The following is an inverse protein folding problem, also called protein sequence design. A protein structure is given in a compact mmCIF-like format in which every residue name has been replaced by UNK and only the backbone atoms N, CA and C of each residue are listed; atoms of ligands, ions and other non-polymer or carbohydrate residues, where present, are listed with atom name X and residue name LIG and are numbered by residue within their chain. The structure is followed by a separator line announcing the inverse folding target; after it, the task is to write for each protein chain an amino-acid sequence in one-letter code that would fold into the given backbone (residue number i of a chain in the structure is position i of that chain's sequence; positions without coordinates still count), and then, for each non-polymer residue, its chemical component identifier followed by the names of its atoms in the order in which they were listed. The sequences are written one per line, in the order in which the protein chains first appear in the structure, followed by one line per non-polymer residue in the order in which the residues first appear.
data_IF_290506159814
#
_entry.id   IF_290506159814
#
_cell.length_a   1.000
_cell.length_b   1.000
_cell.length_c   1.000
_cell.angle_alpha   90.00
_cell.angle_beta   90.00
_cell.angle_gamma   90.00
#
_symmetry.space_group_name_H-M   'P 1'
#
loop_
_entity.id
_entity.type
_entity.pdbx_description
1 polymer ?
#
# COMPACT_ATOMS: atom_id res chain seq x y z
N UNK A 1 6.66 -27.94 -2.01
CA UNK A 1 6.66 -26.69 -2.18
C UNK A 1 6.29 -26.07 -0.75
N UNK A 2 6.83 -25.60 -0.04
CA UNK A 2 6.49 -24.73 1.48
C UNK A 2 6.06 -23.42 0.80
N UNK A 3 5.02 -23.08 1.28
CA UNK A 3 4.52 -21.26 1.39
C UNK A 3 5.08 -20.47 2.27
N UNK A 4 5.96 -19.63 2.04
CA UNK A 4 7.21 -19.46 3.02
C UNK A 4 5.62 -18.08 3.63
N UNK A 5 5.51 -18.29 4.60
CA UNK A 5 4.61 -16.77 5.26
C UNK A 5 5.71 -15.68 5.38
N UNK A 6 6.98 -15.77 5.22
CA UNK A 6 7.80 -14.39 6.04
C UNK A 6 8.05 -14.30 4.20
N UNK A 7 7.46 -14.11 3.77
CA UNK A 7 7.98 -13.51 2.15
C UNK A 7 6.97 -12.16 1.91
N UNK A 8 7.72 -11.15 2.35
CA UNK A 8 7.33 -9.81 1.08
C UNK A 8 6.24 -9.82 -0.12
N UNK A 9 5.49 -9.34 0.11
CA UNK A 9 4.76 -9.16 -1.02
C UNK A 9 4.76 -8.11 -1.30
N UNK A 10 5.10 -7.42 -2.34
CA UNK A 10 5.01 -5.75 -2.95
C UNK A 10 4.12 -5.76 -4.15
N UNK A 11 2.68 -5.33 -3.94
CA UNK A 11 1.86 -5.16 -5.15
C UNK A 11 2.31 -4.41 -6.29
N UNK A 12 2.20 -4.76 -7.41
CA UNK A 12 2.01 -4.16 -8.63
C UNK A 12 0.96 -2.75 -8.49
N UNK A 13 2.15 -1.63 -8.84
CA UNK A 13 1.16 -0.50 -8.49
C UNK A 13 1.23 0.81 -9.11
N UNK A 14 0.39 1.38 -9.60
CA UNK A 14 0.77 3.04 -10.46
C UNK A 14 0.29 4.01 -9.69
N UNK A 15 0.63 5.08 -10.20
CA UNK A 15 0.73 6.41 -9.41
C UNK A 15 0.22 7.24 -10.65
N UNK A 16 -0.87 8.05 -10.72
CA UNK A 16 -1.27 8.72 -11.22
C UNK A 16 -1.61 10.30 -10.79
N UNK A 17 -0.66 11.40 -11.84
CA UNK A 17 -0.75 12.89 -11.13
C UNK A 17 -2.09 13.48 -11.92
N UNK A 18 -3.46 14.13 -11.51
CA UNK A 18 -3.96 14.59 -11.93
C UNK A 18 -3.64 16.30 -11.21
N UNK A 19 -4.44 17.53 -12.36
CA UNK A 19 -4.07 18.78 -11.75
C UNK A 19 -4.74 18.85 -10.08
N UNK A 20 -5.30 18.26 -9.43
CA UNK A 20 -6.08 18.77 -8.28
C UNK A 20 -5.60 17.24 -6.61
N UNK A 21 -5.13 15.91 -7.28
CA UNK A 21 -4.47 15.37 -6.42
C UNK A 21 -3.79 14.21 -7.23
N UNK A 22 -2.91 13.03 -6.55
CA UNK A 22 -2.36 12.14 -6.61
C UNK A 22 -3.37 10.81 -6.82
N UNK A 23 -3.49 10.30 -7.67
CA UNK A 23 -4.22 8.87 -7.79
C UNK A 23 -3.53 7.75 -7.29
N UNK A 24 -3.29 6.71 -6.21
CA UNK A 24 -2.68 5.00 -6.15
C UNK A 24 -3.98 4.30 -6.74
N UNK A 25 -3.57 3.37 -7.35
CA UNK A 25 -3.48 1.84 -7.37
C UNK A 25 -3.11 0.99 -6.96
N UNK A 26 -3.45 0.30 -6.45
CA UNK A 26 -2.58 -1.37 -5.86
C UNK A 26 -3.56 -2.28 -6.38
N UNK A 27 -2.63 -3.31 -7.01
CA UNK A 27 -3.45 -4.44 -7.17
C UNK A 27 -3.40 -5.24 -6.31
N UNK A 28 -4.26 -5.77 -5.12
CA UNK A 28 -4.21 -6.56 -3.71
C UNK A 28 -5.38 -7.41 -4.10
N UNK A 29 -5.24 -8.42 -4.88
CA UNK A 29 -6.26 -9.36 -4.51
C UNK A 29 -6.35 -10.49 -3.60
N UNK A 30 -7.80 -10.58 -3.38
CA UNK A 30 -7.92 -11.77 -2.33
C UNK A 30 -7.83 -11.24 -0.73
N UNK A 31 -7.61 -9.66 -0.75
CA UNK A 31 -7.42 -9.23 0.78
C UNK A 31 -8.20 -8.62 1.16
N UNK A 32 -9.29 -8.27 2.30
CA UNK A 32 -10.14 -7.76 2.69
C UNK A 32 -9.29 -6.37 3.46
N UNK A 33 -10.18 -5.23 3.65
CA UNK A 33 -9.92 -4.29 3.60
C UNK A 33 -9.05 -3.85 5.19
N UNK A 34 -9.97 -4.51 5.84
CA UNK A 34 -9.71 -4.28 7.23
C UNK A 34 -8.45 -5.28 7.76
N UNK A 35 -7.80 -5.82 6.80
CA UNK A 35 -6.30 -6.72 6.74
C UNK A 35 -5.23 -6.03 6.18
N UNK A 36 -5.83 -4.26 5.84
CA UNK A 36 -4.68 -3.36 5.39
C UNK A 36 -4.97 -2.21 5.98
N UNK A 37 -3.24 -1.60 6.28
CA UNK A 37 -3.28 -0.45 6.67
C UNK A 37 -2.87 0.36 5.92
N UNK A 38 -3.57 1.88 5.87
CA UNK A 38 -2.92 2.74 4.96
C UNK A 38 -2.38 4.25 5.50
N UNK A 39 -1.52 4.49 5.68
CA UNK A 39 -0.83 5.91 6.52
C UNK A 39 0.11 6.81 5.32
N UNK A 40 -0.62 8.11 5.61
CA UNK A 40 0.12 8.94 4.40
C UNK A 40 0.94 10.43 5.46
N UNK A 41 2.02 10.47 4.85
CA UNK A 41 2.32 11.81 5.65
C UNK A 41 1.89 12.94 4.15
N UNK A 42 2.85 13.87 4.43
CA UNK A 42 2.86 15.05 3.44
C UNK A 42 3.74 14.57 2.07
N UNK A 43 4.33 13.92 2.59
CA UNK A 43 5.26 13.30 1.42
C UNK A 43 5.33 11.57 1.49
N UNK A 44 4.68 10.60 1.70
CA UNK A 44 4.72 9.42 1.40
C UNK A 44 3.59 8.76 1.58
N UNK A 45 3.06 7.71 1.06
CA UNK A 45 2.21 6.86 1.78
C UNK A 45 3.12 5.36 2.03
N UNK A 46 2.17 5.01 3.04
CA UNK A 46 2.41 3.38 3.06
C UNK A 46 1.24 2.51 3.26
N UNK A 47 1.28 1.17 2.55
CA UNK A 47 0.38 0.55 2.87
C UNK A 47 1.26 -0.69 2.76
N UNK A 48 0.91 -1.50 4.28
CA UNK A 48 0.66 -2.49 4.86
C UNK A 48 -0.18 -3.46 4.99
N UNK A 49 -0.01 -4.98 5.15
CA UNK A 49 -1.11 -5.90 5.59
C UNK A 49 -1.08 -7.25 5.51
N UNK A 50 -1.34 -8.15 5.57
CA UNK A 50 -1.34 -9.34 5.44
C UNK A 50 -2.33 -10.24 4.45
N UNK A 51 -1.88 -10.76 3.40
CA UNK A 51 -2.72 -11.97 2.44
C UNK A 51 -2.41 -13.10 3.27
N UNK A 52 -3.66 -13.56 3.80
CA UNK A 52 -3.87 -14.94 4.26
C UNK A 52 -3.75 -16.27 3.08
N UNK A 53 -2.79 -16.72 3.43
CA UNK A 53 -3.22 -18.61 2.61
C UNK A 53 -4.77 -19.09 2.67
N UNK A 54 -5.14 -19.79 1.99
CA UNK A 54 -6.44 -20.25 2.02
C UNK A 54 -6.03 -21.78 2.22
N UNK A 55 -6.05 -21.98 3.52
CA UNK A 55 -6.09 -23.69 4.21
C UNK A 55 -7.70 -24.68 3.11
N UNK A 56 -6.71 -24.94 2.46
CA UNK A 56 -7.97 -26.35 1.49
C UNK A 56 -7.73 -27.62 2.94
N UNK A 57 -9.04 -27.90 3.15
CA UNK A 57 -9.45 -29.23 3.73
C UNK A 57 -8.86 -30.32 2.94
N UNK A 58 -8.36 -31.18 4.34
CA UNK A 58 -7.69 -32.12 4.19
C UNK A 58 -7.82 -33.20 3.10
N UNK A 59 -8.89 -33.28 2.20
CA UNK A 59 -8.75 -33.79 0.66
C UNK A 59 -8.36 -33.05 -0.24
N UNK A 60 -7.58 -31.85 -0.13
CA UNK A 60 -6.81 -31.52 -1.28
C UNK A 60 -5.36 -30.99 -1.17
N UNK A 61 -4.99 -31.48 -2.11
CA UNK A 61 -3.45 -31.33 -2.10
C UNK A 61 -3.02 -30.39 -3.09
N UNK A 62 -2.15 -29.47 -2.49
CA UNK A 62 -1.87 -28.36 -3.15
C UNK A 62 -0.82 -28.52 -3.99
N UNK A 63 -1.02 -28.69 -5.78
CA UNK A 63 0.01 -29.29 -6.50
C UNK A 63 1.47 -28.30 -7.04
N UNK A 64 0.59 -26.76 -7.23
CA UNK A 64 1.60 -25.74 -7.58
C UNK A 64 0.58 -24.75 -6.93
N UNK A 65 1.26 -23.44 -6.07
CA UNK A 65 0.63 -22.06 -6.26
C UNK A 65 2.13 -20.99 -6.96
N UNK A 66 1.33 -19.84 -7.69
CA UNK A 66 2.17 -18.99 -7.90
C UNK A 66 1.48 -17.85 -7.84
N UNK A 67 0.72 -18.01 -6.49
CA UNK A 67 0.05 -16.77 -5.59
C UNK A 67 0.88 -16.30 -4.53
N UNK A 68 0.48 -15.50 -4.42
CA UNK A 68 1.68 -14.46 -2.93
C UNK A 68 0.68 -14.47 -1.91
N UNK A 69 1.59 -14.94 -0.42
CA UNK A 69 0.95 -14.89 0.56
C UNK A 69 2.22 -14.16 1.48
N UNK A 70 0.93 -13.82 2.58
CA UNK A 70 2.57 -13.05 4.01
C UNK A 70 1.62 -11.65 3.26
N UNK A 71 3.19 -10.84 4.15
CA UNK A 71 2.98 -9.54 4.20
C UNK A 71 3.11 -8.91 2.91
N UNK A 72 1.86 -8.05 3.49
CA UNK A 72 2.10 -6.96 1.79
C UNK A 72 3.21 -5.79 2.22
N UNK A 73 3.63 -5.25 1.82
CA UNK A 73 4.42 -3.84 1.66
C UNK A 73 4.97 -3.14 0.39
N UNK A 74 3.90 -1.95 0.69
CA UNK A 74 4.54 -0.44 -0.06
C UNK A 74 4.76 0.74 0.38
N UNK A 75 5.74 1.26 0.17
CA UNK A 75 6.19 2.38 0.44
C UNK A 75 6.69 3.24 -0.63
N UNK A 76 5.90 4.34 -1.24
CA UNK A 76 6.08 5.17 -2.38
C UNK A 76 6.61 6.26 -1.85
N UNK A 77 7.20 7.32 -2.44
CA UNK A 77 7.69 8.42 -2.13
C UNK A 77 6.61 9.52 -2.90
N UNK A 78 5.75 10.62 -2.57
CA UNK A 78 4.59 11.36 -3.57
C UNK A 78 6.00 12.90 -4.28
N UNK A 79 5.52 12.61 -5.45
CA UNK A 79 6.33 13.84 -6.02
C UNK A 79 5.90 15.37 -5.50
N UNK A 80 4.49 15.21 -5.02
CA UNK A 80 4.07 16.42 -4.23
C UNK A 80 3.48 16.24 -3.20
N UNK A 81 3.39 17.45 -2.66
CA UNK A 81 2.71 17.69 -0.80
C UNK A 81 1.34 16.97 -0.97
N UNK A 82 0.91 16.68 -0.33
CA UNK A 82 -0.78 16.20 -0.21
C UNK A 82 -1.38 16.90 1.54
N UNK A 83 -2.55 16.54 0.74
CA UNK A 83 -3.63 16.48 2.28
C UNK A 83 -3.52 15.85 2.88
N UNK A 84 -2.83 15.37 3.55
CA UNK A 84 -2.76 13.94 4.36
C UNK A 84 -4.42 13.78 5.21
N UNK A 85 -5.16 14.44 5.70
CA UNK A 85 -6.20 14.69 6.35
C UNK A 85 -7.24 14.63 5.35
N UNK A 86 -7.25 14.82 4.67
CA UNK A 86 -8.21 14.33 3.36
C UNK A 86 -8.07 13.15 1.98
N UNK A 87 -7.52 12.35 2.64
CA UNK A 87 -7.39 10.88 2.15
C UNK A 87 -8.31 10.06 1.76
N UNK A 88 -8.50 9.68 0.64
CA UNK A 88 -9.30 8.64 0.59
C UNK A 88 -9.66 7.12 0.32
N UNK A 89 -9.62 6.00 0.65
CA UNK A 89 -8.76 4.84 0.16
C UNK A 89 -10.41 3.77 0.01
N UNK A 90 -10.44 2.88 -1.08
CA UNK A 90 -11.51 2.25 -1.11
C UNK A 90 -10.25 1.05 -1.96
N UNK A 91 -11.25 -0.36 -1.43
CA UNK A 91 -10.90 -1.49 -2.57
C UNK A 91 -11.67 -1.95 -3.22
N UNK A 92 -11.75 -2.32 -4.34
CA UNK A 92 -12.78 -2.72 -4.90
C UNK A 92 -11.89 -3.37 -6.08
N UNK A 93 -13.09 -4.85 -6.24
CA UNK A 93 -12.46 -5.81 -7.26
C UNK A 93 -10.99 -6.44 -7.10
N UNK A 94 -10.32 -5.97 -5.73
CA UNK A 94 -9.45 -6.81 -5.46
C UNK A 94 -8.31 -5.51 -6.16
N UNK A 95 -8.74 -4.14 -6.47
CA UNK A 95 -7.76 -2.92 -6.69
C UNK A 95 -7.47 -1.92 -5.10
N UNK A 96 -6.92 -1.61 -4.59
CA UNK A 96 -7.02 -0.88 -3.44
C UNK A 96 -6.79 0.81 -4.32
N UNK A 97 -7.79 1.80 -4.66
CA UNK A 97 -7.43 2.71 -4.94
C UNK A 97 -7.35 4.34 -3.69
N UNK A 98 -6.31 4.48 -3.58
CA UNK A 98 -6.07 6.00 -2.77
C UNK A 98 -6.12 7.41 -3.38
N UNK A 99 -7.00 8.19 -3.35
CA UNK A 99 -7.18 9.04 -3.78
C UNK A 99 -6.60 10.50 -2.81
N UNK A 100 -5.30 11.23 -2.85
CA UNK A 100 -4.65 12.26 -2.16
C UNK A 100 -4.60 13.41 -2.60
N UNK A 101 -5.49 14.43 -2.42
CA UNK A 101 -6.11 15.75 -2.87
C UNK A 101 -4.42 16.70 -2.73
N UNK A 102 -3.74 17.44 -3.83
CA UNK A 102 -2.81 17.90 -3.61
C UNK A 102 -2.85 19.37 -2.58
N UNK A 103 -1.21 19.51 -1.47
CA UNK A 103 -1.20 20.48 -0.99
C UNK A 103 -1.62 21.64 -1.86
N UNK A 104 -2.43 22.80 -1.86
CA UNK A 104 -1.95 23.91 -2.29
C UNK A 104 -0.57 24.88 -2.24
N UNK A 105 -0.19 25.47 -3.01
CA UNK A 105 1.43 25.65 -3.20
C UNK A 105 1.13 26.87 -1.90
N UNK A 106 1.29 27.10 -0.70
CA UNK A 106 1.41 27.53 0.26
C UNK A 106 1.96 26.69 1.57
N UNK A 107 3.61 26.18 0.97
CA UNK A 107 4.62 25.77 1.94
C UNK A 107 5.29 25.17 1.91
N UNK A 108 6.57 26.28 0.86
CA UNK A 108 7.93 25.83 1.30
C UNK A 108 8.02 23.80 0.85
N UNK A 109 9.07 23.58 -0.57
CA UNK A 109 9.76 22.64 -0.37
C UNK A 109 11.21 22.39 0.13
N UNK A 110 11.66 22.67 1.20
CA UNK A 110 12.80 22.28 1.24
C UNK A 110 12.89 21.35 2.62
N UNK A 111 11.51 20.81 2.86
CA UNK A 111 12.53 19.32 3.80
C UNK A 111 13.18 18.09 2.76
N UNK A 112 13.99 17.44 2.74
CA UNK A 112 14.88 16.23 2.55
C UNK A 112 14.38 15.65 3.87
N UNK A 113 13.47 15.28 3.77
CA UNK A 113 13.25 14.18 5.76
C UNK A 113 13.48 13.17 5.04
N UNK A 114 14.69 12.71 6.09
CA UNK A 114 15.24 11.60 5.89
C UNK A 114 14.30 10.51 5.55
N UNK A 115 14.31 9.06 4.43
CA UNK A 115 13.38 8.46 4.76
C UNK A 115 13.49 7.15 5.55
N UNK A 116 14.20 7.31 6.72
CA UNK A 116 14.45 6.18 7.83
C UNK A 116 14.29 7.45 9.15
N UNK A 117 13.98 8.65 8.67
CA UNK A 117 13.40 9.25 10.13
C UNK A 117 11.55 9.14 9.83
N UNK A 118 11.08 9.23 8.71
CA UNK A 118 10.13 9.11 8.18
C UNK A 118 9.42 7.28 8.28
N UNK A 119 10.02 6.37 8.13
CA UNK A 119 9.98 5.00 8.37
C UNK A 119 9.96 4.59 10.01
N UNK A 120 10.61 5.51 10.80
CA UNK A 120 10.46 5.72 12.48
C UNK A 120 8.90 5.66 12.83
N UNK A 121 8.04 6.66 11.58
CA UNK A 121 6.68 7.02 12.15
C UNK A 121 6.05 5.30 11.72
N UNK A 122 6.10 4.83 11.00
CA UNK A 122 5.20 3.34 10.42
C UNK A 122 6.19 2.68 11.32
N UNK A 123 6.19 1.93 12.67
CA UNK A 123 6.54 0.81 12.91
C UNK A 123 5.63 -0.20 12.53
N UNK A 124 6.72 -0.93 12.06
CA UNK A 124 6.26 -2.89 11.98
C UNK A 124 5.50 -3.33 12.84
#
# INVERSE_FOLDING_TARGET
MLLNENQVWYPPIELIETDTALILRAEIPGVKIRDLDVRTTKSLISITGKRHEQHFANEKELICSQLHYGQIECLIELPVPIQNHRVEAELVDGVLTVIMPKAQTWDNPKNQENIQEILALFPA
#
